data_IF_842994024160
#
_entry.id   IF_842994024160
#
_cell.length_a   1.000
_cell.length_b   1.000
_cell.length_c   1.000
_cell.angle_alpha   90.00
_cell.angle_beta   90.00
_cell.angle_gamma   90.00
#
_symmetry.space_group_name_H-M   'P 1'
#
loop_
_entity.id
_entity.type
_entity.pdbx_description
1 polymer ?
#
# COMPACT_ATOMS: atom_id res chain seq x y z
N UNK A 1 -1.03 3.81 6.22
CA UNK A 1 -1.26 3.91 7.75
C UNK A 1 0.02 3.98 8.21
N UNK A 2 1.20 3.31 7.94
CA UNK A 2 2.77 3.18 8.83
C UNK A 2 3.29 4.66 9.09
N UNK A 3 3.49 5.29 7.91
CA UNK A 3 4.02 6.66 7.69
C UNK A 3 3.35 7.88 8.28
N UNK A 4 2.05 7.42 8.13
CA UNK A 4 0.95 8.48 9.34
C UNK A 4 1.24 8.20 10.45
N UNK A 5 1.42 6.96 11.18
CA UNK A 5 2.15 7.47 12.51
C UNK A 5 3.43 7.86 12.46
N UNK A 6 3.87 7.64 11.77
CA UNK A 6 5.72 8.56 11.91
C UNK A 6 5.32 9.65 11.72
N UNK A 7 4.34 10.15 10.61
CA UNK A 7 4.40 11.59 10.72
C UNK A 7 3.67 12.67 11.74
N UNK A 8 2.57 12.16 11.90
CA UNK A 8 1.96 12.53 12.98
C UNK A 8 1.92 12.24 14.45
N UNK A 9 2.62 11.31 14.93
CA UNK A 9 3.41 11.24 16.05
C UNK A 9 4.82 12.28 16.15
N UNK A 10 5.30 12.71 14.97
CA UNK A 10 6.90 13.21 14.85
C UNK A 10 7.56 12.38 15.10
N UNK A 11 7.68 11.23 14.53
CA UNK A 11 8.58 10.33 14.90
C UNK A 11 8.92 9.57 16.03
N UNK A 12 7.93 10.00 16.95
CA UNK A 12 7.69 9.02 18.28
C UNK A 12 7.44 7.82 18.41
N UNK A 13 6.55 7.54 17.63
CA UNK A 13 6.02 5.85 16.97
C UNK A 13 6.25 5.72 15.55
N UNK A 14 6.85 4.59 15.03
CA UNK A 14 7.38 4.20 13.74
C UNK A 14 7.05 2.84 13.50
N UNK A 15 5.97 2.33 13.81
CA UNK A 15 5.51 0.97 13.11
C UNK A 15 5.57 1.10 11.93
N UNK A 16 6.39 -0.22 11.33
CA UNK A 16 5.90 -0.89 10.15
C UNK A 16 4.60 -1.75 10.28
N UNK A 17 3.38 -1.58 10.25
CA UNK A 17 2.32 -2.18 10.03
C UNK A 17 1.90 -3.33 9.11
N UNK A 18 1.42 -4.48 9.67
CA UNK A 18 1.36 -5.59 8.96
C UNK A 18 0.42 -5.83 7.72
N UNK A 19 1.48 -6.07 6.90
CA UNK A 19 0.26 -6.40 5.51
C UNK A 19 -0.28 -8.08 5.87
N UNK A 20 0.27 -8.75 6.04
CA UNK A 20 -0.05 -10.12 6.42
C UNK A 20 -1.30 -10.35 7.53
N UNK A 21 -1.14 -9.21 8.26
CA UNK A 21 -2.94 -9.15 9.48
C UNK A 21 -3.70 -9.01 8.68
N UNK A 22 -3.43 -7.46 7.50
CA UNK A 22 -4.58 -7.50 6.86
C UNK A 22 -5.68 -7.99 5.82
N UNK A 23 -4.14 -9.26 5.19
CA UNK A 23 -4.48 -9.92 4.34
C UNK A 23 -5.08 -11.12 5.00
N UNK A 24 -5.20 -11.93 5.91
CA UNK A 24 -5.23 -13.02 6.80
C UNK A 24 -6.43 -12.80 7.55
N UNK A 25 -6.65 -11.27 8.47
CA UNK A 25 -7.57 -11.37 9.54
C UNK A 25 -8.61 -10.12 9.01
N UNK A 26 -8.36 -9.30 7.98
CA UNK A 26 -9.25 -8.35 7.51
C UNK A 26 -10.34 -9.14 6.76
N UNK A 27 -11.20 -10.05 7.29
CA UNK A 27 -12.61 -10.92 6.59
C UNK A 27 -13.66 -10.08 5.63
N UNK A 28 -13.96 -8.57 6.25
CA UNK A 28 -15.35 -8.12 5.97
C UNK A 28 -14.44 -7.53 4.50
N UNK A 29 -15.16 -7.52 3.31
CA UNK A 29 -14.78 -6.68 2.22
C UNK A 29 -12.86 -7.21 1.41
N UNK A 30 -12.66 -7.66 2.62
CA UNK A 30 -10.99 -8.03 2.29
C UNK A 30 -11.16 -9.66 1.88
N UNK A 31 -10.44 -10.41 1.20
CA UNK A 31 -10.04 -10.70 0.31
C UNK A 31 -9.12 -11.98 -0.12
N UNK A 32 -8.51 -11.47 0.99
CA UNK A 32 -7.01 -11.89 1.15
C UNK A 32 -6.28 -11.48 0.05
N UNK A 33 -5.46 -13.15 -0.83
CA UNK A 33 -4.67 -13.07 -1.72
C UNK A 33 -5.52 -12.36 -2.74
N UNK A 34 -6.81 -12.54 -3.08
CA UNK A 34 -7.97 -12.52 -4.11
C UNK A 34 -8.57 -11.21 -4.47
N UNK A 35 -7.75 -10.28 -3.54
CA UNK A 35 -7.99 -8.84 -3.60
C UNK A 35 -8.76 -8.17 -2.30
N UNK A 36 -9.28 -7.23 -2.91
CA UNK A 36 -10.14 -6.38 -1.77
C UNK A 36 -10.84 -4.72 -1.38
N UNK A 37 -11.39 -4.52 -0.97
CA UNK A 37 -11.71 -2.78 -1.11
C UNK A 37 -10.79 -2.36 0.34
N UNK A 38 -10.21 -1.07 -0.49
CA UNK A 38 -9.31 -0.80 0.53
C UNK A 38 -9.93 -0.01 1.26
N UNK A 39 -10.75 0.39 1.56
CA UNK A 39 -11.68 1.40 2.72
C UNK A 39 -11.86 0.29 3.86
N UNK A 40 -12.18 -1.14 3.32
CA UNK A 40 -12.35 -2.10 4.50
C UNK A 40 -11.36 -2.51 5.38
N UNK A 41 -9.69 -2.14 4.46
CA UNK A 41 -8.40 -2.10 5.42
C UNK A 41 -8.56 -1.10 6.20
N UNK A 42 -9.11 -0.04 5.77
CA UNK A 42 -9.41 1.35 7.10
C UNK A 42 -9.86 1.20 8.13
N UNK A 43 -11.17 0.17 7.89
CA UNK A 43 -12.42 -0.14 8.91
C UNK A 43 -11.60 -1.02 9.18
N UNK A 44 -11.09 -2.10 8.83
CA UNK A 44 -9.95 -2.41 10.27
C UNK A 44 -8.82 -2.02 10.78
N UNK A 45 -8.14 -1.85 10.52
CA UNK A 45 -7.47 -0.96 10.95
C UNK A 45 -8.13 0.58 12.25
N UNK A 46 -9.41 0.42 11.73
CA UNK A 46 -9.81 1.54 12.99
C UNK A 46 -10.66 0.20 14.52
N UNK A 47 -11.17 -0.77 14.05
CA UNK A 47 -12.08 -1.42 14.44
C UNK A 47 -11.17 -2.94 15.48
N UNK A 48 -10.05 -3.52 14.80
CA UNK A 48 -9.37 -4.20 14.84
C UNK A 48 -7.93 -4.11 15.74
N UNK A 49 -7.90 -3.04 14.98
CA UNK A 49 -6.23 -2.61 14.91
C UNK A 49 -5.04 -3.66 14.49
N UNK A 50 -3.98 -3.01 13.81
CA UNK A 50 -3.00 -3.79 13.45
C UNK A 50 -1.81 -3.71 13.94
N UNK A 51 -0.82 -5.20 13.82
CA UNK A 51 0.32 -5.45 14.90
C UNK A 51 1.23 -4.81 13.77
N UNK A 52 2.57 -4.63 14.02
CA UNK A 52 3.70 -4.88 13.44
C UNK A 52 3.87 -5.90 12.51
N UNK A 53 4.65 -5.63 11.35
CA UNK A 53 5.27 -6.61 10.43
C UNK A 53 6.67 -5.69 9.55
N UNK A 54 6.61 -6.66 8.84
CA UNK A 54 7.70 -6.48 7.66
C UNK A 54 7.89 -7.49 7.05
N UNK A 55 9.36 -7.47 6.32
CA UNK A 55 9.21 -8.12 5.27
C UNK A 55 9.81 -9.52 5.91
N UNK A 56 9.35 -10.70 4.40
CA UNK A 56 10.14 -12.15 4.83
C UNK A 56 10.53 -12.38 5.55
N UNK A 57 10.64 -13.32 6.52
CA UNK A 57 11.76 -13.24 7.41
C UNK A 57 12.15 -11.93 8.27
N UNK A 58 11.78 -11.26 8.29
CA UNK A 58 12.04 -10.10 9.40
C UNK A 58 11.74 -10.94 11.12
N UNK A 59 12.44 -10.66 11.86
CA UNK A 59 12.21 -11.53 13.27
C UNK A 59 11.56 -10.37 14.34
N UNK A 60 11.76 -8.87 14.07
CA UNK A 60 11.71 -7.88 14.94
C UNK A 60 10.77 -7.39 15.13
N UNK A 61 9.44 -8.18 14.68
CA UNK A 61 8.10 -7.28 14.15
C UNK A 61 7.00 -8.82 14.76
N UNK A 62 5.89 -8.52 15.21
CA UNK A 62 5.01 -9.24 15.25
C UNK A 62 4.68 -10.25 14.23
N UNK A 63 3.98 -9.88 12.90
CA UNK A 63 3.44 -10.67 12.64
C UNK A 63 4.29 -10.46 10.83
N UNK A 64 5.17 -11.00 10.40
CA UNK A 64 6.11 -10.20 9.18
C UNK A 64 4.78 -10.99 8.22
N UNK A 65 5.65 -10.16 6.84
CA UNK A 65 5.13 -10.85 5.56
C UNK A 65 5.59 -12.93 5.43
N UNK A 66 4.41 -13.27 4.74
CA UNK A 66 4.32 -14.57 4.49
C UNK A 66 4.89 -14.90 3.60
N UNK A 67 5.54 -14.20 2.52
CA UNK A 67 6.01 -14.66 1.27
C UNK A 67 7.22 -13.94 0.85
N UNK A 68 8.10 -14.72 0.80
CA UNK A 68 9.50 -14.15 -0.01
C UNK A 68 9.24 -13.18 -1.22
N UNK A 69 10.14 -12.33 -0.83
CA UNK A 69 10.23 -11.61 -2.56
C UNK A 69 10.29 -12.21 -4.16
N UNK A 70 9.28 -11.63 -4.83
CA UNK A 70 9.25 -12.83 -5.85
C UNK A 70 9.31 -12.34 -7.32
N UNK A 71 9.68 -12.52 -8.04
CA UNK A 71 9.87 -12.02 -9.46
C UNK A 71 8.58 -11.77 -10.22
N UNK A 72 7.90 -10.23 -9.94
CA UNK A 72 6.82 -9.67 -10.27
C UNK A 72 6.93 -8.96 -11.88
N UNK A 73 6.35 -9.41 -12.72
CA UNK A 73 6.45 -8.86 -14.19
C UNK A 73 7.96 -8.54 -14.98
N UNK A 74 8.84 -9.04 -14.02
CA UNK A 74 9.91 -9.10 -14.47
C UNK A 74 10.77 -10.43 -14.92
N UNK A 75 12.28 -10.32 -16.03
CA UNK A 75 12.66 -11.15 -16.38
C UNK A 75 13.87 -10.96 -15.32
N UNK A 76 14.67 -12.33 -14.89
CA UNK A 76 16.49 -12.30 -14.81
C UNK A 76 16.52 -11.03 -13.68
N UNK A 77 15.49 -10.83 -12.41
CA UNK A 77 16.08 -10.16 -11.33
C UNK A 77 16.36 -11.11 -10.46
N UNK A 78 17.40 -12.35 -10.88
CA UNK A 78 17.56 -13.78 -9.87
C UNK A 78 17.26 -13.74 -8.64
N UNK A 79 15.44 -13.47 -8.78
CA UNK A 79 14.50 -13.73 -7.77
C UNK A 79 13.79 -14.85 -8.21
N UNK A 80 13.01 -16.29 -7.72
CA UNK A 80 12.02 -16.81 -7.86
C UNK A 80 10.77 -16.25 -8.90
N UNK A 81 10.52 -16.89 -9.42
CA UNK A 81 8.52 -16.33 -10.00
C UNK A 81 7.75 -16.25 -8.79
N UNK A 82 7.15 -15.27 -9.38
CA UNK A 82 6.05 -14.98 -8.40
C UNK A 82 4.74 -16.47 -8.72
N UNK A 83 4.30 -17.03 -7.87
CA UNK A 83 2.91 -18.19 -7.49
C UNK A 83 1.80 -17.49 -8.39
N UNK A 84 1.01 -17.67 -9.16
CA UNK A 84 -0.02 -17.68 -9.99
C UNK A 84 -0.85 -16.54 -9.29
N UNK A 85 -1.43 -17.83 -8.22
CA UNK A 85 -2.35 -17.15 -6.91
C UNK A 85 -1.20 -17.61 -5.24
N UNK A 86 -1.30 -16.75 -4.47
CA UNK A 86 -0.49 -17.07 -3.86
C UNK A 86 -1.78 -17.84 -2.68
N UNK A 87 -1.48 -18.88 -1.58
CA UNK A 87 -2.85 -19.08 -0.30
C UNK A 87 -2.67 -18.16 0.45
N UNK A 88 -3.37 -17.23 0.95
CA UNK A 88 -3.54 -16.71 1.92
C UNK A 88 -3.20 -17.40 3.41
N UNK A 89 -2.85 -16.88 4.55
CA UNK A 89 -2.91 -17.50 5.74
C UNK A 89 -3.76 -17.54 6.43
N UNK A 90 -4.20 -18.50 7.26
CA UNK A 90 -5.09 -18.33 8.29
C UNK A 90 -4.93 -17.23 9.29
N UNK A 91 -6.17 -16.37 9.70
CA UNK A 91 -5.98 -15.66 10.64
C UNK A 91 -5.29 -15.89 11.92
N UNK A 92 -4.32 -15.41 11.98
CA UNK A 92 -3.18 -15.78 13.73
C UNK A 92 -3.17 -14.42 14.31
N UNK A 93 -3.97 -14.54 15.64
CA UNK A 93 -3.88 -13.74 16.65
C UNK A 93 -2.68 -13.86 17.15
N UNK A 94 -1.20 -14.53 16.92
CA UNK A 94 -0.40 -14.66 17.96
C UNK A 94 1.21 -13.97 17.50
N UNK A 95 1.53 -13.56 17.98
CA UNK A 95 2.89 -12.91 16.98
C UNK A 95 4.11 -14.45 16.85
N UNK A 96 4.90 -13.79 16.22
CA UNK A 96 5.69 -15.14 15.95
C UNK A 96 6.71 -15.34 17.27
N UNK A 97 7.52 -16.73 17.17
CA UNK A 97 8.21 -16.91 18.04
C UNK A 97 9.25 -16.22 18.45
N UNK A 98 10.32 -15.76 19.54
CA UNK A 98 11.14 -14.48 20.16
C UNK A 98 10.76 -13.38 20.14
N UNK A 99 9.06 -12.84 19.35
CA UNK A 99 8.90 -11.41 19.70
C UNK A 99 8.36 -11.11 21.01
N UNK A 100 9.17 -10.14 21.55
CA UNK A 100 8.50 -10.07 23.48
C UNK A 100 7.11 -9.57 23.79
N UNK A 101 6.22 -8.64 22.23
CA UNK A 101 5.04 -8.69 23.06
C UNK A 101 4.19 -9.51 22.76
N UNK A 102 2.99 -9.68 23.31
CA UNK A 102 1.41 -10.22 22.88
C UNK A 102 1.14 -8.99 21.25
N UNK A 103 0.30 -10.52 20.59
CA UNK A 103 -0.48 -9.53 19.49
C UNK A 103 -1.55 -8.41 19.85
N UNK A 104 -2.05 -8.57 21.15
CA UNK A 104 -2.76 -7.75 21.42
C UNK A 104 -2.27 -6.20 21.77
N UNK A 105 -1.41 -6.34 22.56
CA UNK A 105 -0.35 -5.30 23.01
C UNK A 105 0.28 -4.81 21.81
N UNK A 106 0.61 -4.86 20.76
CA UNK A 106 1.15 -4.72 19.65
C UNK A 106 0.44 -3.80 18.48
N UNK A 107 -1.01 -4.14 18.96
CA UNK A 107 -1.67 -3.41 17.92
C UNK A 107 -1.81 -2.16 18.03
N UNK A 108 -1.47 -1.16 16.26
CA UNK A 108 -1.38 0.38 16.40
C UNK A 108 -2.96 0.39 15.81
N UNK A 109 -3.99 1.31 16.22
CA UNK A 109 -5.18 1.66 15.56
C UNK A 109 -5.51 2.96 14.82
N UNK A 110 -6.33 3.09 13.75
CA UNK A 110 -6.88 4.55 13.83
C UNK A 110 -7.81 4.98 14.91
N UNK A 111 -8.18 6.15 14.60
CA UNK A 111 -9.09 7.40 15.48
C UNK A 111 -10.44 7.37 14.32
N UNK A 112 -9.49 7.77 13.30
CA UNK A 112 -10.48 7.79 12.19
C UNK A 112 -10.39 7.40 10.78
N UNK A 113 -11.20 7.01 9.92
CA UNK A 113 -11.09 7.04 8.58
C UNK A 113 -11.94 7.78 7.51
N UNK A 114 -11.76 8.38 6.54
CA UNK A 114 -12.01 9.40 5.02
C UNK A 114 -11.80 9.07 4.09
N UNK A 115 -12.51 9.48 3.22
CA UNK A 115 -12.32 9.89 1.69
C UNK A 115 -11.76 10.84 1.52
N UNK A 116 -10.63 11.28 0.50
CA UNK A 116 -10.02 12.77 0.08
C UNK A 116 -10.67 13.04 -1.78
N UNK A 117 -11.17 14.19 -1.90
CA UNK A 117 -11.47 14.51 -3.65
C UNK A 117 -11.14 15.71 -3.77
N UNK A 118 -10.56 15.65 -5.32
CA UNK A 118 -10.06 16.83 -5.93
C UNK A 118 -8.76 16.88 -5.55
N UNK A 119 -8.14 17.92 -6.77
CA UNK A 119 -6.33 17.50 -6.61
C UNK A 119 -5.87 17.81 -5.74
N UNK A 120 -6.39 19.45 -4.93
CA UNK A 120 -6.14 20.77 -4.53
C UNK A 120 -6.20 19.52 -2.82
N UNK A 121 -7.22 18.86 -2.59
CA UNK A 121 -7.44 18.68 -1.72
C UNK A 121 -6.85 17.62 -0.94
N UNK A 122 -5.73 16.54 -1.96
CA UNK A 122 -5.58 15.59 -2.11
C UNK A 122 -3.80 15.74 -1.94
N UNK A 123 -3.44 17.02 -2.43
CA UNK A 123 -1.94 17.70 -2.40
C UNK A 123 -1.79 18.25 -0.98
N UNK A 124 -3.37 18.65 -0.40
CA UNK A 124 -3.17 19.36 0.90
C UNK A 124 -2.91 18.52 2.10
N UNK A 125 -3.69 17.16 1.83
CA UNK A 125 -4.03 15.74 2.66
C UNK A 125 -2.03 15.21 2.47
N UNK A 126 -1.54 14.86 1.32
CA UNK A 126 -0.18 14.75 1.66
C UNK A 126 0.72 15.17 2.31
N UNK A 127 0.32 16.77 2.16
CA UNK A 127 1.05 17.70 2.44
C UNK A 127 1.18 17.75 4.03
N UNK A 128 0.38 17.65 4.77
CA UNK A 128 -0.25 18.30 6.04
C UNK A 128 -0.06 16.58 6.80
N UNK A 129 -0.49 15.69 6.03
CA UNK A 129 -0.93 14.16 7.02
C UNK A 129 -0.08 13.15 6.72
N UNK A 130 0.12 13.12 4.81
CA UNK A 130 1.38 12.83 4.60
C UNK A 130 0.70 11.22 3.65
N UNK A 131 1.26 10.21 3.65
CA UNK A 131 1.02 9.51 2.01
C UNK A 131 -0.98 9.04 2.53
N UNK A 132 -1.19 8.81 1.12
CA UNK A 132 -2.89 8.15 0.88
C UNK A 132 -2.67 6.91 0.43
N UNK A 133 -3.98 6.81 0.43
CA UNK A 133 -3.71 5.56 -0.39
C UNK A 133 -4.60 5.86 -1.80
N UNK A 134 -4.43 5.04 -2.75
CA UNK A 134 -5.73 5.01 -4.14
C UNK A 134 -5.34 4.05 -4.87
N UNK A 135 -6.50 4.02 -5.72
CA UNK A 135 -6.99 2.65 -6.32
C UNK A 135 -6.81 3.44 -7.87
N UNK A 136 -6.22 2.59 -8.75
CA UNK A 136 -6.20 2.89 -10.19
C UNK A 136 -6.58 1.60 -11.52
N UNK A 137 -7.22 1.70 -12.12
CA UNK A 137 -7.01 0.74 -13.17
C UNK A 137 -5.52 0.59 -14.12
N UNK A 138 -4.98 -0.95 -14.06
CA UNK A 138 -3.90 -1.22 -14.46
C UNK A 138 -4.46 -1.56 -16.21
N UNK A 139 -3.50 -1.75 -17.32
CA UNK A 139 -3.61 -1.41 -18.40
C UNK A 139 -2.43 -2.69 -18.80
N UNK A 140 -1.89 -2.88 -19.80
CA UNK A 140 -0.88 -4.07 -20.41
C UNK A 140 0.21 -3.07 -20.23
N UNK A 141 -0.24 -1.89 -21.03
CA UNK A 141 1.55 -1.29 -21.31
C UNK A 141 2.07 -0.38 -19.78
N UNK A 142 1.04 -0.35 -18.65
CA UNK A 142 1.80 -0.08 -17.26
C UNK A 142 2.85 -1.08 -16.40
N UNK A 143 2.38 -2.22 -17.42
CA UNK A 143 3.60 -3.59 -17.01
C UNK A 143 4.80 -3.57 -17.33
N UNK A 144 5.09 -2.80 -18.40
CA UNK A 144 6.15 -1.89 -18.71
C UNK A 144 6.83 -0.92 -18.55
N UNK A 145 6.21 -0.20 -17.39
CA UNK A 145 6.89 1.25 -17.18
C UNK A 145 8.05 1.04 -16.33
N UNK A 146 8.72 2.14 -16.94
CA UNK A 146 10.07 2.28 -16.27
C UNK A 146 10.70 3.93 -15.48
N UNK A 147 10.12 4.57 -16.60
CA UNK A 147 10.54 6.04 -16.41
C UNK A 147 9.22 7.25 -17.25
N UNK A 148 9.38 8.16 -16.36
CA UNK A 148 8.52 9.13 -16.86
C UNK A 148 7.55 9.56 -16.38
N UNK A 149 6.07 9.99 -17.18
CA UNK A 149 4.77 10.58 -16.51
C UNK A 149 3.79 9.25 -17.08
N UNK A 150 3.20 8.10 -16.59
CA UNK A 150 2.74 7.03 -17.12
C UNK A 150 1.38 7.66 -17.73
N UNK A 151 0.79 7.43 -18.99
CA UNK A 151 -0.13 8.28 -19.69
C UNK A 151 -0.19 6.83 -20.47
N UNK A 152 -1.76 5.74 -19.67
CA UNK A 152 -2.47 5.39 -20.94
C UNK A 152 -1.99 4.87 -22.21
N UNK A 153 -1.94 4.21 -23.15
CA UNK A 153 -1.71 4.89 -24.76
C UNK A 153 -2.30 3.15 -25.40
N UNK A 154 -2.28 2.23 -24.73
CA UNK A 154 -2.78 1.12 -25.59
C UNK A 154 -2.62 -0.21 -24.76
N UNK A 155 -3.23 -1.30 -25.20
CA UNK A 155 -3.39 -2.56 -24.01
C UNK A 155 -5.08 -2.83 -23.28
N UNK A 156 -4.84 -3.91 -23.13
CA UNK A 156 -5.71 -4.39 -22.62
C UNK A 156 -6.11 -4.26 -21.32
N UNK A 157 -7.88 -3.92 -20.26
CA UNK A 157 -7.74 -3.52 -19.27
C UNK A 157 -7.15 -4.87 -18.31
N UNK A 158 -6.55 -4.48 -17.43
CA UNK A 158 -6.17 -6.12 -16.33
C UNK A 158 -6.57 -6.12 -15.32
N UNK A 159 -7.02 -5.07 -14.56
CA UNK A 159 -7.72 -4.89 -13.62
C UNK A 159 -7.51 -3.08 -12.53
N UNK A 160 -7.94 -4.02 -11.35
CA UNK A 160 -7.96 -2.78 -10.44
C UNK A 160 -6.66 -3.11 -9.60
N UNK A 161 -5.99 -2.19 -8.93
CA UNK A 161 -5.01 -2.14 -8.28
C UNK A 161 -4.72 -0.95 -7.28
N UNK A 162 -4.75 -1.64 -5.97
CA UNK A 162 -4.24 -0.14 -5.04
C UNK A 162 -2.87 0.22 -4.95
N UNK A 163 -2.32 1.28 -4.91
CA UNK A 163 -1.09 2.33 -4.53
C UNK A 163 -1.22 3.08 -3.37
N UNK A 164 -0.34 3.56 -3.51
CA UNK A 164 0.52 4.60 -2.32
C UNK A 164 0.76 5.85 -3.36
N UNK A 165 0.43 6.75 -3.03
CA UNK A 165 0.74 8.17 -3.11
C UNK A 165 1.29 9.10 -2.43
N UNK A 166 2.10 9.60 -2.37
CA UNK A 166 3.62 10.37 -1.61
C UNK A 166 3.74 11.62 -1.84
N UNK A 167 3.40 12.00 -3.31
CA UNK A 167 4.07 13.42 -3.52
C UNK A 167 3.28 13.51 -5.25
N UNK A 168 3.46 14.73 -5.39
CA UNK A 168 3.27 15.09 -6.66
C UNK A 168 4.35 16.18 -7.12
N UNK A 169 4.16 16.53 -8.47
CA UNK A 169 5.26 17.49 -9.29
C UNK A 169 5.07 17.98 -10.63
N UNK A 170 5.89 18.20 -11.01
CA UNK A 170 5.75 18.48 -12.75
C UNK A 170 7.02 17.93 -13.40
N UNK A 171 7.34 17.09 -14.35
CA UNK A 171 8.41 16.46 -15.39
C UNK A 171 7.90 17.30 -16.85
N UNK A 172 8.65 17.60 -17.33
CA UNK A 172 8.50 18.49 -18.97
C UNK A 172 7.16 18.68 -19.22
N UNK A 173 7.00 19.75 -18.26
CA UNK A 173 5.70 20.53 -18.43
C UNK A 173 4.13 19.51 -17.96
N UNK A 174 3.90 18.26 -17.45
CA UNK A 174 3.26 17.08 -17.20
C UNK A 174 3.07 17.23 -16.09
N UNK A 175 2.31 17.52 -14.93
CA UNK A 175 1.62 17.11 -13.70
C UNK A 175 1.62 15.82 -13.39
N UNK A 176 2.00 15.55 -12.39
CA UNK A 176 2.04 13.57 -11.83
C UNK A 176 2.08 13.92 -10.73
N UNK A 177 1.48 12.49 -10.25
CA UNK A 177 0.96 12.05 -8.62
C UNK A 177 2.59 11.23 -8.38
N UNK A 178 3.38 11.43 -7.55
CA UNK A 178 4.61 9.98 -7.29
C UNK A 178 3.75 9.06 -6.14
N UNK A 179 4.37 7.73 -7.06
CA UNK A 179 3.42 6.65 -6.28
C UNK A 179 4.68 5.89 -6.17
N UNK A 180 4.12 5.10 -4.98
CA UNK A 180 4.97 3.53 -4.84
C UNK A 180 4.19 2.46 -4.77
N UNK A 181 4.27 1.46 -5.85
CA UNK A 181 3.89 0.02 -6.21
C UNK A 181 4.31 -1.19 -4.90
N UNK A 182 3.76 -1.69 -5.14
CA UNK A 182 3.89 -3.30 -4.36
C UNK A 182 4.58 -4.33 -5.31
N UNK A 183 5.02 -4.15 -6.32
CA UNK A 183 5.61 -5.36 -7.71
C UNK A 183 6.86 -5.25 -7.39
N UNK A 184 7.58 -5.02 -6.48
CA UNK A 184 8.93 -4.85 -5.80
C UNK A 184 9.64 -4.20 -6.15
N UNK A 185 11.22 -4.03 -5.95
CA UNK A 185 12.06 -2.54 -6.10
C UNK A 185 12.83 -2.53 -7.77
N UNK A 186 12.38 -3.73 -8.83
CA UNK A 186 13.23 -3.85 -9.53
C UNK A 186 12.49 -3.34 -10.32
N UNK A 187 10.73 -3.34 -10.74
CA UNK A 187 10.19 -2.39 -10.89
C UNK A 187 10.15 -0.89 -11.23
N UNK A 188 9.62 -0.96 -12.58
CA UNK A 188 9.57 0.82 -12.50
C UNK A 188 10.72 1.31 -12.27
N UNK A 189 10.22 2.49 -11.44
CA UNK A 189 11.56 3.51 -11.01
C UNK A 189 11.82 3.04 -9.46
N UNK A 190 12.38 1.96 -9.23
CA UNK A 190 12.79 1.44 -8.04
C UNK A 190 11.83 0.97 -6.79
N UNK A 191 10.92 0.97 -8.02
CA UNK A 191 9.47 -0.11 -7.26
C UNK A 191 8.02 1.28 -7.22
N UNK A 192 8.91 2.69 -7.70
CA UNK A 192 8.05 3.83 -7.58
C UNK A 192 7.68 3.98 -9.03
N UNK A 193 6.58 5.15 -9.77
CA UNK A 193 6.38 5.74 -10.72
C UNK A 193 5.37 6.64 -10.56
N UNK A 194 5.37 7.51 -11.57
CA UNK A 194 4.65 9.04 -11.59
C UNK A 194 3.45 8.80 -12.76
N UNK A 195 2.06 8.87 -12.32
CA UNK A 195 1.21 8.62 -13.12
C UNK A 195 0.67 10.28 -13.35
N UNK A 196 -0.11 10.55 -14.89
CA UNK A 196 -0.46 12.18 -14.84
C UNK A 196 -1.51 12.41 -13.95
N UNK A 197 -1.38 13.45 -13.41
CA UNK A 197 -2.33 14.41 -12.32
C UNK A 197 -3.17 15.33 -12.88
N UNK A 198 -4.26 15.52 -12.30
CA UNK A 198 -5.44 16.50 -12.59
C UNK A 198 -6.53 16.43 -13.61
N UNK A 199 -6.36 14.98 -14.12
CA UNK A 199 -7.22 14.39 -14.70
C UNK A 199 -7.89 13.26 -15.20
N UNK A 200 -7.71 12.75 -13.32
CA UNK A 200 -8.53 11.34 -13.38
C UNK A 200 -8.21 9.94 -13.52
N UNK A 201 -6.16 10.28 -14.48
CA UNK A 201 -6.04 9.40 -15.41
C UNK A 201 -6.01 7.68 -14.88
N UNK A 202 -6.94 6.93 -15.11
CA UNK A 202 -7.18 5.65 -14.81
C UNK A 202 -7.96 5.52 -14.07
N UNK A 203 -8.67 6.78 -13.33
CA UNK A 203 -9.32 6.52 -12.15
C UNK A 203 -8.49 6.88 -11.04
N UNK A 204 -7.14 7.43 -10.97
CA UNK A 204 -6.31 7.26 -9.49
C UNK A 204 -6.84 8.51 -8.47
N UNK A 205 -7.63 9.34 -9.20
CA UNK A 205 -8.07 10.27 -7.96
C UNK A 205 -9.22 9.93 -7.36
N UNK A 206 -10.01 9.11 -8.30
CA UNK A 206 -11.44 8.81 -7.99
C UNK A 206 -11.74 8.33 -6.51
N UNK A 207 -10.80 7.37 -6.35
CA UNK A 207 -11.11 6.35 -5.50
C UNK A 207 -10.01 6.34 -3.89
N UNK A 208 -10.14 8.11 -3.01
CA UNK A 208 -8.49 8.35 -2.53
C UNK A 208 -9.36 7.67 -0.43
N UNK A 209 -8.88 6.65 -0.03
CA UNK A 209 -9.21 6.39 0.83
C UNK A 209 -7.57 6.69 2.12
N UNK A 210 -8.06 7.07 3.15
CA UNK A 210 -7.16 7.47 4.06
C UNK A 210 -7.41 7.48 5.56
N UNK A 211 -7.07 7.69 6.58
CA UNK A 211 -6.99 7.65 8.11
C UNK A 211 -5.91 8.24 8.88
N UNK A 212 -6.47 8.76 10.15
CA UNK A 212 -5.53 9.38 10.79
C UNK A 212 -4.96 7.69 12.11
N UNK A 213 -3.98 8.13 13.04
CA UNK A 213 -3.41 7.32 13.51
C UNK A 213 -4.46 7.59 15.00
N UNK A 214 -4.60 6.60 15.91
CA UNK A 214 -4.52 6.83 17.61
C UNK A 214 -3.26 7.01 17.75
N UNK A 215 -2.32 7.95 18.53
CA UNK A 215 -1.61 7.92 19.03
C UNK A 215 -2.42 7.70 20.62
N UNK A 216 -1.29 6.93 21.31
CA UNK A 216 -1.34 7.08 22.50
C UNK A 216 -0.90 7.90 23.97
#
# INVERSE_FOLDING_TARGET
>A
MSDRHCIISKGLQRPILSASAVISCCVLGCKGCSGGLPYEAFIFWLGSGIPTGGDYGDTETCLPYFLPKCNHHLNDTGLPDCPEIAKEPKCNKTCQEGYDKDYKEDRYFASEYYTVRGEEEIKTEIYERGSIESSFLVYEDFVDYKEGVYQHVEGALLGGHAIKIIGWGVENGVKYWLCVNSWNEFWGDKGYFKILRGENHCGVEANIVTGMPKLD
#
